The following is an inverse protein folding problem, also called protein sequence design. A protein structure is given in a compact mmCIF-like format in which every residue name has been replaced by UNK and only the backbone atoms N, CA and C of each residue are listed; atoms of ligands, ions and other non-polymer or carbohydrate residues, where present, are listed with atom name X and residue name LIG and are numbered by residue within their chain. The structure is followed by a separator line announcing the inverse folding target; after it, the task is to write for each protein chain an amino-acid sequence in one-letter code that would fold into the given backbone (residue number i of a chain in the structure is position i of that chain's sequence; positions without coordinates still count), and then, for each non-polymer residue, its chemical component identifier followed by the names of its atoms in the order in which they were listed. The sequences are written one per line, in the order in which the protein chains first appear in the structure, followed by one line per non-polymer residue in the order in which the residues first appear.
data_IF_405403922114
#
_entry.id   IF_405403922114
#
_cell.length_a   1.000
_cell.length_b   1.000
_cell.length_c   1.000
_cell.angle_alpha   90.00
_cell.angle_beta   90.00
_cell.angle_gamma   90.00
#
_symmetry.space_group_name_H-M   'P 1'
#
loop_
_entity.id
_entity.type
_entity.pdbx_description
1 polymer ?
#
# COMPACT_ATOMS: atom_id res chain seq x y z
N UNK A 1 5.71 -54.25 -28.43
CA UNK A 1 4.68 -53.66 -27.46
C UNK A 1 5.34 -53.91 -26.45
N UNK A 2 5.80 -52.70 -25.46
CA UNK A 2 4.67 -51.85 -25.45
C UNK A 2 5.31 -50.56 -25.15
N UNK A 3 4.58 -49.23 -25.38
CA UNK A 3 4.64 -47.41 -25.23
C UNK A 3 4.91 -47.63 -23.75
N UNK A 4 5.89 -46.85 -22.94
CA UNK A 4 5.57 -46.52 -21.39
C UNK A 4 4.72 -45.02 -21.28
N UNK A 5 3.48 -44.86 -21.80
CA UNK A 5 3.09 -43.41 -21.40
C UNK A 5 3.34 -43.01 -20.29
N UNK A 6 4.29 -41.66 -20.13
CA UNK A 6 5.13 -41.16 -19.03
C UNK A 6 3.22 -40.37 -18.75
N UNK A 7 2.44 -40.55 -17.97
CA UNK A 7 1.61 -39.80 -17.49
C UNK A 7 1.36 -38.57 -17.24
N UNK A 8 1.62 -37.76 -17.58
CA UNK A 8 1.98 -35.98 -17.12
C UNK A 8 0.58 -35.52 -16.11
N UNK A 9 1.35 -35.93 -14.77
CA UNK A 9 0.52 -35.19 -13.55
C UNK A 9 0.32 -34.29 -13.75
N UNK A 10 -1.04 -33.56 -14.21
CA UNK A 10 -2.27 -32.39 -14.70
C UNK A 10 -2.42 -32.57 -12.98
N UNK A 11 -1.79 -30.79 -12.51
CA UNK A 11 -2.89 -30.74 -11.25
C UNK A 11 -4.11 -29.81 -11.82
N UNK A 12 -5.11 -30.58 -11.10
CA UNK A 12 -6.54 -29.84 -11.62
C UNK A 12 -6.40 -28.12 -10.83
N UNK A 13 -7.00 -27.49 -11.84
CA UNK A 13 -6.73 -25.90 -11.80
C UNK A 13 -7.87 -25.06 -10.27
N UNK A 14 -8.43 -26.35 -9.89
CA UNK A 14 -9.52 -25.71 -8.87
C UNK A 14 -8.74 -26.76 -7.50
N UNK A 15 -7.98 -27.44 -7.46
CA UNK A 15 -7.62 -28.34 -6.23
C UNK A 15 -6.48 -27.43 -5.37
N UNK A 16 -6.65 -27.90 -4.52
CA UNK A 16 -5.64 -26.88 -3.59
C UNK A 16 -4.41 -27.61 -3.62
N UNK A 17 -4.00 -28.71 -4.51
CA UNK A 17 -2.56 -29.15 -4.56
C UNK A 17 -2.09 -28.14 -5.38
N UNK A 18 -2.30 -26.97 -5.70
CA UNK A 18 -1.01 -25.88 -6.81
C UNK A 18 -0.32 -25.13 -5.24
N UNK A 19 -1.07 -25.32 -4.43
CA UNK A 19 -0.42 -24.90 -3.15
C UNK A 19 1.09 -25.34 -2.73
N UNK A 20 1.04 -26.53 -3.35
CA UNK A 20 2.25 -27.41 -3.16
C UNK A 20 3.49 -27.10 -3.94
N UNK A 21 3.03 -25.91 -5.00
CA UNK A 21 4.13 -25.94 -6.17
C UNK A 21 4.30 -24.31 -6.41
N UNK A 22 4.66 -23.87 -5.26
CA UNK A 22 4.99 -22.77 -5.07
C UNK A 22 6.52 -22.44 -4.12
N UNK A 23 7.44 -22.46 -4.50
CA UNK A 23 8.55 -22.44 -3.67
C UNK A 23 9.18 -20.78 -3.73
N UNK A 24 8.12 -20.37 -3.68
CA UNK A 24 8.00 -18.30 -3.34
C UNK A 24 7.17 -18.34 -2.36
N UNK A 25 6.92 -18.98 -1.96
CA UNK A 25 5.79 -18.62 -0.52
C UNK A 25 6.83 -18.48 0.78
N UNK A 26 7.15 -17.29 0.89
CA UNK A 26 7.22 -16.90 2.05
C UNK A 26 5.99 -16.93 3.45
N UNK A 27 6.24 -17.59 4.09
CA UNK A 27 4.98 -18.29 5.11
C UNK A 27 5.44 -16.66 5.96
N UNK A 28 4.15 -15.90 5.82
CA UNK A 28 4.22 -14.71 6.53
C UNK A 28 3.89 -15.50 8.38
N UNK A 29 4.48 -14.52 9.16
CA UNK A 29 4.57 -14.93 10.58
C UNK A 29 2.73 -13.99 11.06
N UNK A 30 2.58 -14.73 11.97
CA UNK A 30 0.69 -14.52 12.61
C UNK A 30 1.34 -13.19 13.44
N UNK A 31 0.93 -12.55 13.07
CA UNK A 31 1.03 -10.98 14.29
C UNK A 31 0.56 -11.47 15.78
N UNK A 32 0.78 -11.37 16.63
CA UNK A 32 0.30 -11.34 18.40
C UNK A 32 -0.43 -9.81 18.30
N UNK A 33 -1.93 -9.62 18.84
CA UNK A 33 -2.42 -8.88 19.01
C UNK A 33 -2.00 -7.63 19.21
N UNK A 34 -0.76 -7.45 20.25
CA UNK A 34 -0.38 -6.12 20.60
C UNK A 34 0.42 -5.36 19.84
N UNK A 35 1.12 -6.60 18.44
CA UNK A 35 1.61 -5.79 17.38
C UNK A 35 0.34 -5.39 16.18
N UNK A 36 -0.68 -6.46 16.44
CA UNK A 36 -1.75 -5.96 15.86
C UNK A 36 -1.76 -4.05 16.25
N UNK A 37 -2.06 -4.00 17.37
CA UNK A 37 -2.45 -2.73 17.88
C UNK A 37 -1.53 -1.75 17.77
N UNK A 38 -0.18 -2.23 17.90
CA UNK A 38 0.59 -1.17 17.67
C UNK A 38 0.88 -0.81 16.16
N UNK A 39 0.44 -1.93 15.11
CA UNK A 39 0.37 -1.58 13.76
C UNK A 39 -0.68 -0.05 13.28
N UNK A 40 -1.95 -0.72 13.77
CA UNK A 40 -2.99 0.47 13.47
C UNK A 40 -2.74 1.89 14.38
N UNK A 41 -2.01 1.23 15.68
CA UNK A 41 -1.76 3.02 16.47
C UNK A 41 -0.56 3.57 15.37
N UNK A 42 0.12 2.85 14.86
CA UNK A 42 0.52 4.02 13.90
C UNK A 42 0.62 4.51 12.78
N UNK A 43 -0.30 3.95 12.23
CA UNK A 43 -1.35 4.11 10.92
C UNK A 43 -2.03 5.08 11.23
N UNK A 44 -2.71 5.15 12.21
CA UNK A 44 -3.81 6.28 12.54
C UNK A 44 -3.11 7.30 13.25
N UNK A 45 -1.74 7.01 13.62
CA UNK A 45 -0.94 8.86 14.11
C UNK A 45 -0.57 9.13 12.66
N UNK A 46 -0.06 8.47 11.74
CA UNK A 46 0.64 8.99 10.14
C UNK A 46 -0.84 9.61 9.47
N UNK A 47 -2.16 9.10 9.68
CA UNK A 47 -2.99 9.77 9.18
C UNK A 47 -3.64 10.93 9.59
N UNK A 48 -3.61 11.18 11.24
CA UNK A 48 -3.72 12.05 11.71
C UNK A 48 -2.70 13.37 11.37
N UNK A 49 -1.72 12.68 10.96
CA UNK A 49 -0.79 14.06 10.59
C UNK A 49 -0.57 14.15 9.36
N UNK A 50 -1.11 13.44 8.45
CA UNK A 50 -1.37 14.06 7.15
C UNK A 50 -2.48 14.72 7.18
N UNK A 51 -3.69 14.59 7.96
CA UNK A 51 -4.66 15.13 7.68
C UNK A 51 -3.83 17.14 8.22
N UNK A 52 -3.38 17.31 9.20
CA UNK A 52 -2.61 18.16 9.77
C UNK A 52 -2.34 18.92 8.63
N UNK A 53 -1.64 18.03 7.41
CA UNK A 53 -0.58 18.84 6.58
C UNK A 53 -1.36 19.07 5.59
N UNK A 54 -2.34 18.23 5.50
CA UNK A 54 -3.40 18.78 4.63
C UNK A 54 -4.23 20.30 4.44
N UNK A 55 -4.70 20.33 6.04
CA UNK A 55 -5.33 21.54 6.79
C UNK A 55 -4.74 22.74 6.41
N UNK A 56 -2.70 22.86 6.18
CA UNK A 56 -2.30 23.69 6.08
C UNK A 56 -1.90 24.06 4.60
N UNK A 57 -2.34 23.03 4.17
CA UNK A 57 -2.50 23.79 2.17
C UNK A 57 -2.94 25.34 1.84
N UNK A 58 -2.29 25.65 0.95
CA UNK A 58 -2.82 26.83 0.22
C UNK A 58 -4.14 26.73 -0.28
N UNK A 59 -5.05 27.00 -0.28
CA UNK A 59 -6.40 26.61 -1.01
C UNK A 59 -6.31 27.01 -3.04
N UNK A 60 -6.56 25.98 -3.25
CA UNK A 60 -6.69 26.29 -5.03
C UNK A 60 -7.11 28.19 -5.09
N UNK A 61 -6.96 28.99 -5.47
CA UNK A 61 -8.00 29.72 -5.95
C UNK A 61 -8.23 29.62 -7.50
N UNK A 62 -9.69 30.87 -8.04
CA UNK A 62 -10.28 30.75 -9.24
C UNK A 62 -9.74 31.80 -10.14
N UNK A 63 -9.31 31.04 -11.37
CA UNK A 63 -8.46 31.85 -12.13
C UNK A 63 -9.47 31.96 -13.25
N UNK A 64 -10.78 32.32 -13.31
CA UNK A 64 -11.61 31.97 -14.93
C UNK A 64 -12.07 30.90 -15.00
N UNK A 65 -11.79 31.02 -16.51
CA UNK A 65 -12.63 29.88 -17.28
C UNK A 65 -12.33 29.88 -19.06
N UNK A 66 -11.94 28.74 -19.19
CA UNK A 66 -11.30 28.62 -20.49
C UNK A 66 -12.10 27.23 -20.79
N UNK A 67 -13.19 27.76 -22.28
CA UNK A 67 -14.03 26.87 -22.85
C UNK A 67 -15.28 26.65 -21.74
N UNK A 68 -15.26 27.35 -20.51
CA UNK A 68 -16.54 27.05 -19.65
C UNK A 68 -16.11 26.01 -18.93
N UNK A 69 -15.02 25.70 -18.53
CA UNK A 69 -14.35 25.01 -17.67
C UNK A 69 -13.45 25.74 -16.89
N UNK A 70 -13.83 25.68 -15.60
CA UNK A 70 -13.00 26.57 -14.24
C UNK A 70 -11.40 25.85 -14.46
N UNK A 71 -10.66 27.28 -14.33
CA UNK A 71 -9.49 26.95 -13.99
C UNK A 71 -9.29 27.16 -12.75
N UNK A 72 -8.50 26.90 -11.84
CA UNK A 72 -7.66 27.04 -10.87
C UNK A 72 -6.01 27.05 -10.87
N UNK A 73 -5.99 28.35 -10.18
CA UNK A 73 -4.59 28.57 -9.78
C UNK A 73 -4.20 28.06 -8.53
N UNK A 74 -3.37 26.91 -8.28
CA UNK A 74 -2.93 26.11 -6.87
C UNK A 74 -1.54 26.44 -6.90
N UNK A 75 -1.55 27.16 -5.25
CA UNK A 75 0.03 27.17 -4.98
C UNK A 75 0.76 25.63 -4.56
N UNK A 76 2.47 25.75 -5.29
CA UNK A 76 2.96 24.29 -4.18
C UNK A 76 4.08 24.61 -3.29
N UNK A 77 2.75 23.81 -2.25
CA UNK A 77 3.46 23.88 -1.42
C UNK A 77 4.69 22.63 -0.83
N UNK A 78 5.49 23.30 -1.27
CA UNK A 78 6.96 22.42 -1.62
C UNK A 78 7.08 21.48 -0.25
N UNK A 79 7.58 21.97 0.85
CA UNK A 79 7.68 21.77 2.51
C UNK A 79 6.70 20.64 2.72
N UNK A 80 5.40 21.39 2.92
CA UNK A 80 4.32 20.55 3.04
C UNK A 80 4.71 18.60 2.27
N UNK A 81 4.34 19.11 0.63
CA UNK A 81 5.25 17.99 -0.41
C UNK A 81 5.83 16.84 0.60
N UNK A 82 7.10 17.40 0.83
CA UNK A 82 8.29 16.73 1.25
C UNK A 82 8.13 16.12 2.59
N UNK A 83 6.77 16.96 3.65
CA UNK A 83 6.21 16.56 4.78
C UNK A 83 5.72 15.59 4.49
N UNK A 84 4.62 15.16 3.78
CA UNK A 84 3.87 14.26 3.61
C UNK A 84 4.46 12.95 3.00
N UNK A 85 4.96 13.32 2.31
CA UNK A 85 6.13 11.87 1.57
C UNK A 85 7.18 11.45 2.65
N UNK A 86 7.39 12.11 3.79
CA UNK A 86 8.29 11.78 4.95
C UNK A 86 7.60 10.64 6.06
N UNK A 87 6.53 11.35 6.04
CA UNK A 87 5.57 10.86 7.08
C UNK A 87 5.52 8.91 6.40
N UNK A 88 4.80 9.38 5.04
CA UNK A 88 4.13 8.32 4.92
C UNK A 88 5.73 6.96 4.38
N UNK A 89 6.97 7.12 4.21
CA UNK A 89 7.79 6.49 4.23
C UNK A 89 8.30 6.14 5.77
N UNK A 90 8.08 7.34 6.51
CA UNK A 90 8.56 6.81 8.15
C UNK A 90 7.39 5.61 8.60
N UNK A 91 5.94 5.75 8.18
CA UNK A 91 4.82 4.96 8.60
C UNK A 91 5.23 3.68 7.96
N UNK A 92 5.52 3.17 6.75
CA UNK A 92 5.79 2.37 5.88
C UNK A 92 7.24 1.21 6.50
N UNK A 93 7.80 2.19 7.30
CA UNK A 93 9.39 1.34 7.22
C UNK A 93 8.92 1.11 9.06
N UNK A 94 7.83 1.86 9.90
CA UNK A 94 8.01 1.56 11.06
C UNK A 94 6.70 0.07 11.02
N UNK A 95 5.35 0.11 10.04
CA UNK A 95 4.76 -1.02 10.04
C UNK A 95 5.63 -2.51 9.16
N UNK A 96 6.28 -2.27 8.37
CA UNK A 96 7.30 -2.71 7.81
C UNK A 96 8.08 -3.92 9.55
N UNK A 97 8.75 -2.96 10.16
CA UNK A 97 9.39 -3.63 11.10
C UNK A 97 8.37 -3.90 11.99
N UNK A 98 6.82 -4.47 12.14
CA UNK A 98 6.31 -4.99 12.73
C UNK A 98 5.92 -6.15 12.21
N UNK A 99 5.81 -6.09 10.62
CA UNK A 99 4.97 -7.24 10.10
C UNK A 99 6.28 -7.89 9.54
N UNK A 100 7.72 -7.86 9.50
CA UNK A 100 8.81 -8.57 9.43
C UNK A 100 8.88 -9.27 10.15
#
# INVERSE_FOLDING_TARGET
MALHNKTSERVDSASNARTANNAVRHTYRVLSDAEKAQMVAIKDKGAEFLNLIEGLRTPPEPAGDINGEPMVIGTFDRELNIAAEKVEEAVMWAVKHITS
#
